data_IF_396169342947
#
_entry.id   IF_396169342947
#
_cell.length_a   1.000
_cell.length_b   1.000
_cell.length_c   1.000
_cell.angle_alpha   90.00
_cell.angle_beta   90.00
_cell.angle_gamma   90.00
#
_symmetry.space_group_name_H-M   'P 1'
#
loop_
_entity.id
_entity.type
_entity.pdbx_description
1 polymer ?
#
# COMPACT_ATOMS: atom_id res chain seq x y z
N UNK A 1 11.24 -17.29 -19.70
CA UNK A 1 11.45 -16.89 -18.50
C UNK A 1 10.21 -16.00 -17.99
N UNK A 2 9.09 -16.38 -17.00
CA UNK A 2 8.10 -16.02 -16.47
C UNK A 2 8.80 -15.15 -15.73
N UNK A 3 8.28 -13.89 -15.86
CA UNK A 3 8.18 -12.84 -14.81
C UNK A 3 7.38 -12.85 -14.09
N UNK A 4 7.97 -13.93 -12.79
CA UNK A 4 6.66 -13.81 -11.45
C UNK A 4 6.26 -12.15 -11.36
N UNK A 5 4.93 -11.52 -11.63
CA UNK A 5 4.66 -10.56 -11.44
C UNK A 5 4.72 -9.94 -9.93
N UNK A 6 5.93 -8.85 -9.55
CA UNK A 6 5.97 -7.91 -8.94
C UNK A 6 4.32 -7.36 -8.51
N UNK A 7 3.46 -8.14 -7.93
CA UNK A 7 2.38 -8.07 -7.48
C UNK A 7 1.75 -7.20 -6.37
N UNK A 8 2.05 -6.15 -5.92
CA UNK A 8 1.79 -5.17 -4.86
C UNK A 8 0.71 -4.97 -3.72
N UNK A 9 -0.13 -5.56 -4.40
CA UNK A 9 -1.67 -6.18 -4.41
C UNK A 9 -1.85 -7.02 -3.50
N UNK A 10 -0.89 -8.30 -4.13
CA UNK A 10 -0.95 -9.57 -3.65
C UNK A 10 0.11 -9.46 -2.17
N UNK A 11 1.03 -8.58 -2.35
CA UNK A 11 2.28 -8.64 -1.14
C UNK A 11 1.02 -7.36 -0.07
N UNK A 12 0.56 -6.63 -0.31
CA UNK A 12 -0.27 -5.65 0.56
C UNK A 12 -1.32 -6.36 1.37
N UNK A 13 -2.08 -7.56 1.13
CA UNK A 13 -2.88 -8.77 1.64
C UNK A 13 -1.99 -8.72 2.90
N UNK A 14 -0.68 -9.33 3.08
CA UNK A 14 0.02 -9.51 4.13
C UNK A 14 0.06 -8.48 5.34
N UNK A 15 -0.17 -7.10 4.79
CA UNK A 15 -0.18 -5.97 5.34
C UNK A 15 -1.87 -5.07 6.12
N UNK A 16 -2.37 -6.17 6.08
CA UNK A 16 -3.74 -5.84 6.67
C UNK A 16 -3.79 -5.61 7.73
N UNK A 17 -4.24 -4.47 8.63
CA UNK A 17 -3.93 -4.10 9.60
C UNK A 17 -2.73 -3.90 10.04
N UNK A 18 -1.98 -3.85 9.60
CA UNK A 18 -0.02 -3.28 9.88
C UNK A 18 -0.49 -1.29 8.72
N UNK A 19 0.42 -0.50 9.61
CA UNK A 19 0.72 0.42 9.48
C UNK A 19 1.93 0.34 8.37
N UNK A 20 1.68 1.61 7.46
CA UNK A 20 2.64 1.09 6.16
C UNK A 20 2.90 2.33 5.18
N UNK A 21 4.16 2.70 5.44
CA UNK A 21 4.18 3.96 4.08
C UNK A 21 4.08 3.34 2.41
N UNK A 22 3.14 3.75 1.69
CA UNK A 22 2.43 3.73 0.29
C UNK A 22 3.45 5.08 -0.64
N UNK A 23 4.20 4.22 -1.17
CA UNK A 23 4.71 5.60 -2.58
C UNK A 23 3.63 5.38 -3.61
N UNK A 24 3.26 5.93 -4.34
CA UNK A 24 2.67 5.58 -5.50
C UNK A 24 3.72 6.41 -6.63
N UNK A 25 2.91 5.17 -7.83
CA UNK A 25 3.37 5.96 -8.84
C UNK A 25 3.44 7.51 -9.75
N UNK A 26 2.37 7.59 -9.65
CA UNK A 26 2.05 8.99 -10.23
C UNK A 26 0.75 10.27 -8.80
N UNK A 27 1.11 11.13 -8.88
CA UNK A 27 2.53 11.95 -8.89
C UNK A 27 4.07 11.41 -8.31
N UNK A 28 4.84 11.45 -8.78
CA UNK A 28 6.15 10.94 -8.13
C UNK A 28 6.24 11.21 -6.62
N UNK A 29 6.40 12.39 -6.91
CA UNK A 29 6.82 13.22 -5.22
C UNK A 29 5.23 12.47 -4.67
N UNK A 30 4.05 12.08 -4.56
CA UNK A 30 3.52 11.56 -3.66
C UNK A 30 3.30 10.27 -2.78
N UNK A 31 3.46 10.42 -1.41
CA UNK A 31 3.57 9.17 -0.90
C UNK A 31 2.70 9.39 0.44
N UNK A 32 2.78 8.54 1.30
CA UNK A 32 1.37 8.53 2.76
C UNK A 32 1.68 7.51 3.63
N UNK A 33 1.33 7.71 4.90
CA UNK A 33 1.46 6.86 5.91
C UNK A 33 -0.02 6.36 6.30
N UNK A 34 -0.02 5.35 6.32
CA UNK A 34 -1.60 5.22 7.12
C UNK A 34 -1.59 3.19 7.22
N UNK A 35 -2.67 3.31 8.10
CA UNK A 35 -3.17 1.68 8.38
C UNK A 35 -4.16 0.77 7.47
N UNK A 36 -3.53 0.09 6.83
CA UNK A 36 -4.47 -0.99 5.48
C UNK A 36 -5.53 -1.66 6.61
N UNK A 37 -6.50 -0.48 6.34
CA UNK A 37 -7.91 -1.55 6.68
C UNK A 37 -8.41 -2.85 5.89
N UNK A 38 -8.22 -3.18 4.66
CA UNK A 38 -8.45 -4.14 3.30
C UNK A 38 -8.35 -3.88 2.17
N UNK A 39 -7.81 -4.84 1.70
CA UNK A 39 -7.60 -5.46 -0.04
C UNK A 39 -8.86 -6.06 -0.29
N UNK A 40 -9.35 -5.60 -1.77
CA UNK A 40 -10.54 -6.15 -2.42
C UNK A 40 -10.00 -6.31 -4.02
N UNK A 41 -10.02 -7.09 -4.79
CA UNK A 41 -9.16 -6.97 -5.81
C UNK A 41 -8.08 -6.36 -5.99
N UNK A 42 -8.34 -5.09 -6.87
CA UNK A 42 -7.18 -4.60 -7.33
C UNK A 42 -6.94 -3.02 -6.47
N UNK A 43 -7.65 -2.75 -5.19
CA UNK A 43 -7.96 -1.76 -4.86
C UNK A 43 -7.59 -2.10 -3.08
N UNK A 44 -6.37 -1.00 -2.70
CA UNK A 44 -6.37 -1.17 -1.24
C UNK A 44 -7.08 0.10 -0.43
N UNK A 45 -7.92 -0.18 0.16
CA UNK A 45 -8.44 0.93 1.37
C UNK A 45 -7.52 0.61 2.82
N UNK A 46 -6.79 2.34 2.87
CA UNK A 46 -6.10 2.71 3.92
C UNK A 46 -6.86 4.20 4.65
N UNK A 47 -6.66 3.70 5.78
CA UNK A 47 -6.75 4.74 6.80
C UNK A 47 -5.59 5.64 7.04
N UNK A 48 -5.26 6.95 7.10
CA UNK A 48 -4.76 7.46 7.17
C UNK A 48 -4.15 7.91 9.29
N UNK A 49 -2.55 7.72 8.92
CA UNK A 49 -2.40 8.40 10.15
C UNK A 49 -3.16 9.55 11.03
N UNK A 50 -3.34 10.59 10.30
CA UNK A 50 -4.33 11.49 10.55
C UNK A 50 -5.97 11.85 10.39
N UNK A 51 -6.20 10.83 10.34
CA UNK A 51 -7.60 10.94 9.90
C UNK A 51 -7.70 10.85 8.15
N UNK A 52 -9.04 10.08 8.12
CA UNK A 52 -9.51 10.23 6.67
C UNK A 52 -9.13 8.68 5.79
N UNK A 53 -9.88 8.49 4.88
CA UNK A 53 -10.13 7.15 4.45
C UNK A 53 -9.35 7.63 2.64
N UNK A 54 -8.62 6.35 2.26
CA UNK A 54 -8.42 6.50 1.06
C UNK A 54 -8.87 5.13 0.55
N UNK A 55 -9.18 4.99 -0.92
CA UNK A 55 -8.78 4.19 -1.48
C UNK A 55 -8.56 4.61 -2.87
N UNK A 56 -7.57 3.30 -3.47
CA UNK A 56 -6.59 3.31 -4.16
C UNK A 56 -6.29 2.42 -5.18
N UNK A 57 -6.19 2.27 -6.76
CA UNK A 57 -5.96 0.88 -7.05
C UNK A 57 -4.44 0.49 -6.72
N UNK A 58 -4.05 -0.60 -6.69
CA UNK A 58 -2.73 -1.11 -6.43
C UNK A 58 -1.98 -0.82 -7.43
N UNK A 59 -2.18 -0.77 -8.71
CA UNK A 59 -1.46 -0.38 -10.04
C UNK A 59 -1.21 1.04 -9.94
N UNK A 60 -1.58 1.76 -9.04
CA UNK A 60 -0.63 3.30 -8.89
C UNK A 60 0.18 3.39 -7.74
N UNK A 61 0.90 2.43 -7.03
CA UNK A 61 1.69 1.81 -5.86
C UNK A 61 3.26 1.38 -6.84
N UNK A 62 3.64 2.13 -6.21
CA UNK A 62 5.33 2.09 -6.43
C UNK A 62 5.61 1.01 -5.74
N UNK A 63 5.84 1.33 -4.32
CA UNK A 63 6.18 0.12 -3.10
C UNK A 63 5.52 0.62 -1.95
N UNK A 64 5.55 -0.54 -1.21
CA UNK A 64 5.31 -0.47 -0.15
C UNK A 64 6.32 -0.44 1.07
N UNK A 65 6.40 0.20 2.68
CA UNK A 65 7.51 -0.22 3.58
C UNK A 65 6.23 -0.26 5.11
N UNK A 66 6.53 -1.15 6.02
CA UNK A 66 5.87 -1.36 6.68
C UNK A 66 6.68 -0.19 7.33
N UNK A 67 5.80 0.25 8.45
CA UNK A 67 6.64 0.92 9.37
C UNK A 67 6.72 1.06 10.67
N UNK A 68 6.49 -0.38 11.06
CA UNK A 68 7.22 -1.16 12.21
C UNK A 68 8.03 -1.87 11.69
N UNK A 69 9.37 -1.85 10.78
CA UNK A 69 10.60 -2.59 10.78
C UNK A 69 11.33 -2.34 12.44
N UNK A 70 11.66 -4.22 12.91
CA UNK A 70 12.30 -4.22 14.24
C UNK A 70 13.63 -3.41 14.19
N UNK A 71 13.97 -2.73 15.08
CA UNK A 71 15.63 -2.75 14.72
C UNK A 71 16.57 -3.87 14.92
#
# INVERSE_FOLDING_TARGET
MSRRNCDICNLLKDYRGRTVFIKFKCPTYFGTAGRILDIRDNLVILEYIYGGLSVTCCDNICYVLPINAPA
#
